data_IF_696237357641
#
_entry.id   IF_696237357641
#
_cell.length_a   1.000
_cell.length_b   1.000
_cell.length_c   1.000
_cell.angle_alpha   90.00
_cell.angle_beta   90.00
_cell.angle_gamma   90.00
#
_symmetry.space_group_name_H-M   'P 1'
#
loop_
_entity.id
_entity.type
_entity.pdbx_description
1 polymer ?
#
# COMPACT_ATOMS: atom_id res chain seq x y z
N UNK A 1 42.67 23.35 -16.96
CA UNK A 1 41.22 23.57 -16.40
C UNK A 1 40.60 22.74 -15.17
N UNK A 2 40.58 22.21 -14.27
CA UNK A 2 39.90 21.07 -13.14
C UNK A 2 38.89 21.69 -12.77
N UNK A 3 37.92 21.11 -13.58
CA UNK A 3 36.19 21.30 -12.92
C UNK A 3 35.53 20.12 -12.29
N UNK A 4 36.46 19.45 -11.60
CA UNK A 4 36.43 18.56 -10.43
C UNK A 4 35.47 19.59 -9.13
N UNK A 5 36.42 20.48 -8.53
CA UNK A 5 35.81 20.89 -7.40
C UNK A 5 34.62 21.30 -7.52
N UNK A 6 33.95 22.15 -8.74
CA UNK A 6 32.66 22.56 -9.49
C UNK A 6 32.00 21.20 -9.03
N UNK A 7 31.91 20.40 -10.07
CA UNK A 7 31.39 19.23 -10.43
C UNK A 7 31.08 18.25 -9.33
N UNK A 8 32.08 18.17 -8.49
CA UNK A 8 31.86 17.35 -7.10
C UNK A 8 30.87 18.58 -6.00
N UNK A 9 31.11 19.68 -5.82
CA UNK A 9 29.96 20.03 -5.30
C UNK A 9 28.52 20.37 -5.77
N UNK A 10 28.33 20.77 -7.14
CA UNK A 10 27.10 20.18 -7.83
C UNK A 10 26.74 18.91 -7.52
N UNK A 11 27.54 18.54 -7.51
CA UNK A 11 26.47 16.48 -7.47
C UNK A 11 26.42 16.32 -6.61
N UNK A 12 27.49 16.90 -5.53
CA UNK A 12 27.01 16.81 -3.73
C UNK A 12 25.57 17.59 -3.26
N UNK A 13 25.60 18.29 -3.92
CA UNK A 13 24.27 19.70 -3.70
C UNK A 13 23.09 18.59 -4.46
N UNK A 14 23.13 18.24 -5.54
CA UNK A 14 22.10 17.76 -6.50
C UNK A 14 21.56 16.32 -5.70
N UNK A 15 22.67 15.62 -4.85
CA UNK A 15 22.54 14.27 -4.54
C UNK A 15 21.71 14.93 -2.75
N UNK A 16 22.25 16.08 -1.86
CA UNK A 16 21.62 16.40 -1.21
C UNK A 16 19.78 16.81 -1.61
N UNK A 17 19.67 17.63 -2.15
CA UNK A 17 18.90 17.87 -2.67
C UNK A 17 17.63 16.87 -3.08
N UNK A 18 18.17 15.85 -3.94
CA UNK A 18 17.38 14.77 -4.10
C UNK A 18 16.79 13.92 -2.82
N UNK A 19 17.87 14.13 -1.51
CA UNK A 19 17.30 12.77 -0.62
C UNK A 19 16.60 13.70 0.22
N UNK A 20 16.42 15.24 0.49
CA UNK A 20 15.62 15.97 1.05
C UNK A 20 13.95 15.69 0.53
N UNK A 21 14.21 15.95 -1.13
CA UNK A 21 13.00 15.85 -1.35
C UNK A 21 12.00 14.47 -1.63
N UNK A 22 12.85 13.15 -1.53
CA UNK A 22 12.47 11.98 -1.26
C UNK A 22 12.03 12.00 0.06
N UNK A 23 12.82 12.28 0.98
CA UNK A 23 12.48 12.30 2.56
C UNK A 23 11.11 13.25 2.92
N UNK A 24 11.17 14.06 2.07
CA UNK A 24 9.41 14.96 2.42
C UNK A 24 8.70 14.90 1.52
N UNK A 25 8.91 13.74 0.32
CA UNK A 25 7.89 13.41 -0.17
C UNK A 25 6.95 12.27 0.79
N UNK A 26 8.19 11.16 0.95
CA UNK A 26 7.77 10.30 1.92
C UNK A 26 6.65 10.78 2.93
N UNK A 27 7.55 11.71 3.83
CA UNK A 27 6.77 11.99 5.15
C UNK A 27 5.46 12.47 4.77
N UNK A 28 5.21 13.67 3.20
CA UNK A 28 3.97 13.72 3.27
C UNK A 28 2.86 12.75 2.92
N UNK A 29 3.24 11.59 2.09
CA UNK A 29 2.49 10.38 2.04
C UNK A 29 2.44 9.83 3.58
N UNK A 30 2.93 9.48 4.05
CA UNK A 30 2.71 9.60 5.74
C UNK A 30 1.66 10.20 6.20
N UNK A 31 1.72 11.36 6.26
CA UNK A 31 0.68 12.14 6.61
C UNK A 31 -0.49 12.22 6.25
N UNK A 32 -0.71 12.02 4.74
CA UNK A 32 -1.49 11.97 3.91
C UNK A 32 -2.48 10.41 4.65
N UNK A 33 -1.45 9.19 4.81
CA UNK A 33 -1.88 8.09 5.15
C UNK A 33 -2.99 8.35 6.99
N UNK A 34 -2.16 9.06 7.20
CA UNK A 34 -3.01 8.87 8.98
C UNK A 34 -3.72 9.98 9.01
N UNK A 35 -4.59 10.97 7.73
CA UNK A 35 -5.26 11.90 7.45
C UNK A 35 -6.45 11.04 6.88
N UNK A 36 -6.21 10.40 6.14
CA UNK A 36 -6.97 8.49 5.42
C UNK A 36 -7.77 8.34 6.90
N UNK A 37 -7.16 7.64 8.08
CA UNK A 37 -7.33 6.67 8.59
C UNK A 37 -8.12 7.81 10.03
N UNK A 38 -8.08 9.22 9.98
CA UNK A 38 -8.84 10.04 10.88
C UNK A 38 -9.83 10.34 10.21
N UNK A 39 -10.21 10.33 8.75
CA UNK A 39 -11.42 10.54 8.08
C UNK A 39 -11.71 9.59 8.37
N UNK A 40 -11.55 7.87 8.34
CA UNK A 40 -11.77 6.50 8.18
C UNK A 40 -12.62 6.58 9.75
N UNK A 41 -11.82 7.05 10.63
CA UNK A 41 -12.46 6.93 11.98
C UNK A 41 -13.99 7.87 11.93
N UNK A 42 -13.51 8.85 11.71
CA UNK A 42 -15.14 10.20 11.98
C UNK A 42 -15.93 9.46 11.05
N UNK A 43 -15.57 9.35 10.19
CA UNK A 43 -16.79 8.63 9.52
C UNK A 43 -18.01 7.37 9.42
N UNK A 44 -16.60 6.41 10.09
CA UNK A 44 -17.08 5.64 11.08
C UNK A 44 -17.74 5.85 12.51
N UNK A 45 -17.33 6.99 12.77
CA UNK A 45 -18.17 7.21 14.41
C UNK A 45 -19.67 8.26 13.81
N UNK A 46 -19.77 9.11 12.99
CA UNK A 46 -20.78 9.62 12.37
C UNK A 46 -21.67 8.63 11.90
N UNK A 47 -21.45 7.51 10.98
CA UNK A 47 -22.41 6.46 10.61
C UNK A 47 -22.85 5.44 11.84
N UNK A 48 -22.10 5.45 12.75
CA UNK A 48 -22.04 4.50 13.78
C UNK A 48 -23.33 5.10 14.33
N UNK A 49 -22.82 6.39 15.30
CA UNK A 49 -24.13 7.67 15.67
C UNK A 49 -25.91 7.31 15.32
N UNK A 50 -25.54 7.78 13.70
CA UNK A 50 -26.75 7.73 12.84
C UNK A 50 -27.48 6.49 13.14
N UNK A 51 -26.71 5.13 12.68
CA UNK A 51 -27.30 4.16 12.75
C UNK A 51 -27.57 3.31 14.15
N UNK A 52 -26.88 4.36 15.38
CA UNK A 52 -27.38 4.14 16.85
C UNK A 52 -28.73 3.99 16.97
N UNK A 53 -29.05 5.57 16.74
CA UNK A 53 -30.12 5.88 17.19
C UNK A 53 -31.21 5.30 16.25
N UNK A 54 -31.01 4.83 14.74
CA UNK A 54 -32.37 4.22 14.24
C UNK A 54 -32.51 3.20 14.86
N UNK A 55 -31.33 2.14 14.93
CA UNK A 55 -31.05 0.58 15.84
C UNK A 55 -32.17 0.91 17.26
N UNK A 56 -32.16 2.20 17.89
CA UNK A 56 -32.48 2.32 19.26
C UNK A 56 -34.17 2.73 19.31
N UNK A 57 -34.75 3.09 17.82
CA UNK A 57 -35.78 3.50 17.81
C UNK A 57 -36.21 2.44 17.11
N UNK A 58 -35.97 1.56 16.65
CA UNK A 58 -36.18 -0.34 16.05
C UNK A 58 -37.10 -0.50 17.31
N UNK A 59 -35.79 -1.01 18.02
CA UNK A 59 -35.84 -1.06 19.40
C UNK A 59 -36.82 -1.30 20.60
N UNK A 60 -37.01 0.13 20.70
CA UNK A 60 -37.98 0.46 21.41
C UNK A 60 -39.24 0.97 20.73
N UNK A 61 -39.56 0.34 19.77
CA UNK A 61 -40.80 0.04 18.82
C UNK A 61 -41.24 -1.47 18.69
N UNK A 62 -40.26 -2.19 19.68
CA UNK A 62 -40.79 -3.62 19.59
C UNK A 62 -42.08 -4.11 20.85
N UNK A 63 -42.60 -4.52 20.21
CA UNK A 63 -44.44 -4.90 20.60
C UNK A 63 -43.87 -6.34 21.75
N UNK A 64 -42.88 -7.04 21.57
CA UNK A 64 -42.57 -8.09 22.47
C UNK A 64 -41.03 -8.33 22.67
N UNK A 65 -41.10 -9.18 23.55
CA UNK A 65 -39.48 -9.89 24.03
C UNK A 65 -39.07 -10.39 23.06
N UNK A 66 -39.81 -10.94 21.84
CA UNK A 66 -39.68 -11.78 21.07
C UNK A 66 -39.20 -11.57 19.98
N UNK A 67 -40.05 -9.94 19.34
CA UNK A 67 -39.67 -9.07 18.36
C UNK A 67 -38.37 -8.35 18.94
N UNK A 68 -38.09 -8.39 20.00
CA UNK A 68 -37.12 -7.28 20.17
C UNK A 68 -35.73 -8.29 20.20
N UNK A 69 -35.78 -9.60 21.06
CA UNK A 69 -34.22 -10.53 20.45
C UNK A 69 -34.28 -10.84 18.77
N UNK A 70 -35.16 -10.43 18.21
CA UNK A 70 -35.49 -10.86 16.59
C UNK A 70 -34.75 -9.59 15.89
N UNK A 71 -34.58 -8.03 16.63
CA UNK A 71 -34.39 -7.60 16.17
C UNK A 71 -33.05 -7.23 16.18
N UNK A 72 -32.91 -7.22 17.95
CA UNK A 72 -30.69 -7.63 18.10
C UNK A 72 -30.24 -8.27 17.55
N UNK A 73 -30.76 -9.67 17.28
CA UNK A 73 -30.04 -10.57 16.57
C UNK A 73 -29.83 -10.01 15.04
N UNK A 74 -30.76 -9.51 14.52
CA UNK A 74 -30.31 -9.11 13.14
C UNK A 74 -29.80 -8.11 12.73
N UNK A 75 -29.19 -7.68 14.00
CA UNK A 75 -27.92 -6.41 14.06
C UNK A 75 -26.43 -7.33 13.44
N UNK A 76 -26.56 -8.59 13.79
CA UNK A 76 -24.97 -9.40 14.06
C UNK A 76 -24.62 -9.38 12.88
N UNK A 77 -25.26 -9.58 11.66
CA UNK A 77 -24.97 -9.54 10.31
C UNK A 77 -24.38 -7.95 9.74
N UNK A 78 -25.14 -6.98 9.82
CA UNK A 78 -24.36 -5.54 9.36
C UNK A 78 -23.18 -5.20 10.32
N UNK A 79 -23.25 -5.80 11.63
CA UNK A 79 -21.94 -5.56 12.11
C UNK A 79 -20.53 -5.83 12.29
N UNK A 80 -20.92 -7.03 11.45
CA UNK A 80 -20.02 -7.93 11.09
C UNK A 80 -19.39 -7.13 9.56
N UNK A 81 -20.20 -7.18 9.01
CA UNK A 81 -20.05 -6.89 7.69
C UNK A 81 -18.95 -4.98 7.53
N UNK A 82 -19.40 -4.70 8.52
CA UNK A 82 -19.09 -2.94 8.79
C UNK A 82 -17.67 -3.52 9.35
N UNK A 83 -16.93 -4.47 10.20
CA UNK A 83 -16.28 -4.41 10.56
C UNK A 83 -14.93 -4.88 9.70
N UNK A 84 -15.47 -6.23 9.14
CA UNK A 84 -14.75 -6.00 7.66
C UNK A 84 -14.54 -5.17 6.94
N UNK A 85 -15.61 -4.44 6.14
CA UNK A 85 -15.42 -3.37 5.72
C UNK A 85 -14.34 -2.16 5.96
N UNK A 86 -14.28 -1.82 7.64
CA UNK A 86 -13.34 -1.00 8.23
C UNK A 86 -12.00 -1.71 8.52
N UNK A 87 -11.72 -3.10 8.31
CA UNK A 87 -10.49 -3.71 8.07
C UNK A 87 -9.54 -3.25 6.77
N UNK A 88 -10.31 -3.77 5.23
CA UNK A 88 -10.68 -3.28 4.45
C UNK A 88 -9.88 -2.18 3.98
N UNK A 89 -10.66 -0.88 4.46
CA UNK A 89 -10.52 0.40 4.31
C UNK A 89 -9.12 0.56 4.68
N UNK A 90 -8.85 -0.26 6.22
CA UNK A 90 -7.95 -0.03 6.55
C UNK A 90 -6.50 -0.25 5.76
N UNK A 91 -6.54 -1.35 5.47
CA UNK A 91 -5.16 -2.01 4.28
C UNK A 91 -5.30 -1.38 3.23
N UNK A 92 -6.15 -0.93 2.54
CA UNK A 92 -6.21 -0.01 1.83
C UNK A 92 -5.42 1.41 1.97
N UNK A 93 -5.64 2.06 2.72
CA UNK A 93 -4.70 2.95 3.03
C UNK A 93 -3.25 2.78 3.13
N UNK A 94 -3.16 1.35 3.77
CA UNK A 94 -1.63 1.04 4.42
C UNK A 94 -0.74 0.80 2.78
N UNK A 95 -1.80 -0.01 2.36
CA UNK A 95 -1.03 -0.61 1.18
C UNK A 95 -0.95 0.53 -0.10
N UNK A 96 -1.91 1.52 -0.66
CA UNK A 96 -1.40 2.91 -0.71
C UNK A 96 -0.35 3.37 -0.36
N UNK A 97 0.00 3.72 1.24
CA UNK A 97 1.48 4.19 1.62
C UNK A 97 2.36 3.54 1.33
N UNK A 98 2.05 2.53 1.33
CA UNK A 98 3.49 1.44 1.00
C UNK A 98 3.68 1.77 -0.31
N UNK A 99 2.52 1.12 -1.55
CA UNK A 99 2.86 1.67 -2.93
C UNK A 99 3.58 2.77 -3.27
N UNK A 100 3.34 3.98 -2.79
CA UNK A 100 3.80 5.47 -2.76
C UNK A 100 5.57 4.71 -2.22
N UNK A 101 5.78 4.21 -1.37
CA UNK A 101 7.63 4.25 -0.80
C UNK A 101 7.85 3.13 -1.85
N UNK A 102 7.29 2.04 -2.30
CA UNK A 102 8.18 1.47 -3.52
C UNK A 102 8.18 2.16 -4.62
N UNK A 103 7.57 2.76 -4.73
CA UNK A 103 7.68 3.95 -5.85
C UNK A 103 8.81 4.91 -6.31
N UNK A 104 8.85 5.56 -5.32
CA UNK A 104 10.06 6.38 -4.75
C UNK A 104 11.54 5.24 -4.36
N UNK A 105 11.09 4.00 -3.89
CA UNK A 105 13.05 3.26 -4.11
C UNK A 105 13.05 3.06 -5.60
N UNK A 106 12.13 2.33 -6.43
CA UNK A 106 12.18 2.24 -7.69
C UNK A 106 12.81 3.30 -8.32
N UNK A 107 12.47 4.62 -8.34
CA UNK A 107 12.53 6.04 -8.98
C UNK A 107 14.42 6.09 -8.47
N UNK A 108 14.93 5.79 -7.19
CA UNK A 108 16.15 6.07 -6.60
C UNK A 108 17.20 4.90 -7.03
N UNK A 109 16.61 3.72 -7.25
CA UNK A 109 17.35 2.47 -8.23
C UNK A 109 17.50 2.93 -9.35
N UNK A 110 16.09 3.03 -9.90
CA UNK A 110 16.23 3.24 -11.61
C UNK A 110 17.45 4.77 -11.51
N UNK A 111 17.52 5.47 -11.03
CA UNK A 111 18.28 6.70 -11.58
C UNK A 111 19.58 6.45 -11.08
N UNK A 112 20.32 5.39 -9.87
CA UNK A 112 21.45 4.96 -9.33
C UNK A 112 22.04 4.07 -10.24
N UNK A 113 21.22 3.01 -11.23
CA UNK A 113 21.62 2.18 -12.12
C UNK A 113 21.97 2.97 -13.57
N UNK A 114 20.67 4.10 -13.48
CA UNK A 114 21.58 4.63 -14.74
C UNK A 114 23.22 5.41 -14.94
N UNK A 115 23.32 6.27 -13.18
CA UNK A 115 24.60 6.62 -13.00
C UNK A 115 25.77 5.96 -13.07
N UNK A 116 25.36 4.61 -12.62
CA UNK A 116 26.30 3.70 -12.76
C UNK A 116 26.58 3.24 -14.10
N UNK A 117 25.69 3.31 -14.88
CA UNK A 117 25.84 2.75 -16.19
C UNK A 117 26.35 4.16 -17.29
N UNK A 118 26.42 5.11 -16.88
CA UNK A 118 26.89 6.45 -17.83
C UNK A 118 28.66 6.37 -17.28
N UNK A 119 28.66 6.39 -15.85
CA UNK A 119 30.31 5.66 -14.97
C UNK A 119 31.11 4.95 -16.07
N UNK A 120 30.06 3.25 -16.10
CA UNK A 120 30.92 2.64 -16.85
C UNK A 120 31.16 3.08 -18.34
N UNK A 121 30.32 3.63 -19.32
CA UNK A 121 30.39 4.06 -20.73
C UNK A 121 31.98 4.60 -20.38
N UNK A 122 31.52 5.64 -19.59
CA UNK A 122 32.64 6.75 -19.29
C UNK A 122 33.67 6.22 -19.42
N UNK A 123 33.99 5.25 -18.38
CA UNK A 123 35.61 4.69 -18.10
C UNK A 123 35.59 3.82 -19.08
N UNK A 124 35.02 2.88 -19.82
CA UNK A 124 34.95 1.86 -21.15
C UNK A 124 35.29 2.80 -22.48
N UNK A 125 34.83 3.84 -22.41
CA UNK A 125 35.37 5.08 -23.43
C UNK A 125 37.14 5.32 -23.49
N UNK A 126 37.63 5.38 -21.92
CA UNK A 126 38.87 5.72 -21.68
C UNK A 126 39.50 4.90 -20.95
N UNK A 127 39.21 3.34 -21.23
CA UNK A 127 39.83 2.16 -20.43
C UNK A 127 41.03 1.84 -21.35
N UNK A 128 41.89 1.59 -20.25
CA UNK A 128 43.26 0.50 -21.34
C UNK A 128 42.80 -0.79 -21.67
N UNK A 129 43.17 -1.54 -22.79
CA UNK A 129 43.03 -2.83 -23.20
C UNK A 129 43.31 -4.01 -21.74
N UNK A 130 42.12 -4.75 -22.28
CA UNK A 130 41.98 -5.91 -20.86
C UNK A 130 41.28 -5.81 -19.56
N UNK A 131 40.29 -4.49 -19.62
CA UNK A 131 39.27 -4.01 -18.73
C UNK A 131 37.78 -4.73 -19.42
N UNK A 132 37.89 -5.51 -20.68
CA UNK A 132 36.38 -6.07 -20.94
C UNK A 132 35.98 -6.51 -20.26
N UNK A 133 36.71 -7.76 -19.26
CA UNK A 133 35.85 -8.87 -18.07
C UNK A 133 35.29 -7.88 -17.49
N UNK A 134 35.84 -6.54 -17.00
CA UNK A 134 34.99 -5.68 -15.57
C UNK A 134 34.41 -5.29 -16.10
N UNK A 135 33.79 -4.73 -16.82
CA UNK A 135 32.63 -3.92 -17.80
C UNK A 135 31.79 -4.85 -17.43
N UNK A 136 31.84 -6.13 -18.43
CA UNK A 136 30.55 -6.93 -18.41
C UNK A 136 30.19 -7.56 -16.79
N UNK A 137 31.02 -7.67 -16.07
CA UNK A 137 30.00 -7.92 -14.64
C UNK A 137 29.47 -6.60 -14.12
N UNK A 138 29.98 -5.52 -13.85
CA UNK A 138 29.47 -4.81 -14.21
C UNK A 138 27.93 -4.42 -14.47
N UNK A 139 27.83 -5.01 -15.98
CA UNK A 139 26.67 -4.67 -16.93
C UNK A 139 25.69 -6.00 -16.42
N UNK A 140 26.21 -6.71 -15.83
CA UNK A 140 25.78 -8.38 -15.72
C UNK A 140 24.75 -8.00 -13.97
N UNK A 141 25.19 -7.13 -12.85
CA UNK A 141 25.22 -6.78 -12.27
C UNK A 141 23.88 -5.84 -11.49
N UNK A 142 23.88 -5.07 -12.79
CA UNK A 142 22.82 -4.03 -13.19
C UNK A 142 21.61 -4.94 -13.65
N UNK A 143 21.71 -5.91 -14.54
CA UNK A 143 20.89 -6.80 -15.17
C UNK A 143 20.14 -7.63 -14.05
N UNK A 144 20.85 -8.25 -13.00
CA UNK A 144 20.46 -8.82 -11.87
C UNK A 144 19.51 -7.85 -10.87
N UNK A 145 20.17 -6.86 -10.74
CA UNK A 145 19.84 -5.60 -9.75
C UNK A 145 18.41 -5.86 -10.55
N UNK A 146 17.76 -5.24 -11.88
CA UNK A 146 16.84 -5.32 -12.81
C UNK A 146 15.99 -6.09 -12.18
N UNK A 147 16.21 -7.42 -12.55
CA UNK A 147 15.30 -8.27 -12.08
C UNK A 147 15.07 -9.13 -10.85
N UNK A 148 15.85 -8.54 -9.90
CA UNK A 148 15.62 -8.62 -8.39
C UNK A 148 14.08 -7.96 -8.45
N UNK A 149 13.92 -6.32 -8.96
CA UNK A 149 12.92 -5.80 -8.64
C UNK A 149 11.61 -6.23 -9.32
N UNK A 150 11.92 -6.65 -10.54
CA UNK A 150 10.24 -7.31 -11.33
C UNK A 150 10.05 -8.41 -10.22
N UNK A 151 10.81 -8.97 -9.86
CA UNK A 151 10.77 -10.00 -9.06
C UNK A 151 9.78 -9.96 -7.38
N UNK A 152 10.36 -8.49 -7.22
CA UNK A 152 9.91 -7.96 -5.70
C UNK A 152 8.57 -7.59 -5.97
N UNK A 153 8.40 -6.67 -7.20
CA UNK A 153 7.16 -6.16 -7.27
C UNK A 153 5.90 -7.05 -7.82
N UNK A 154 6.10 -8.65 -8.39
CA UNK A 154 5.43 -9.28 -8.67
C UNK A 154 4.86 -10.35 -7.39
N UNK A 155 6.02 -10.30 -6.48
CA UNK A 155 5.68 -11.11 -5.23
C UNK A 155 4.54 -10.33 -4.78
N UNK A 156 4.47 -8.80 -4.19
CA UNK A 156 4.26 -8.18 -3.61
C UNK A 156 2.40 -8.02 -3.91
N UNK A 157 2.77 -7.79 -5.87
CA UNK A 157 1.75 -8.13 -6.04
C UNK A 157 0.32 -9.27 -5.93
N UNK A 158 1.08 -10.54 -5.89
CA UNK A 158 0.51 -11.93 -5.42
C UNK A 158 0.42 -11.59 -4.11
N UNK A 159 0.98 -11.18 -3.09
CA UNK A 159 0.80 -10.91 -1.76
C UNK A 159 -0.86 -10.30 -1.07
N UNK A 160 -0.92 -8.69 -1.96
CA UNK A 160 -2.23 -8.36 -2.12
C UNK A 160 -3.33 -9.02 -2.88
N UNK A 161 -3.39 -9.49 -3.65
CA UNK A 161 -4.26 -10.33 -4.27
C UNK A 161 -4.66 -11.80 -3.88
N UNK A 162 -3.37 -12.63 -3.22
CA UNK A 162 -4.16 -13.35 -1.44
C UNK A 162 -4.57 -12.34 -0.63
N UNK A 163 -4.13 -11.49 -0.19
CA UNK A 163 -5.62 -10.82 1.40
C UNK A 163 -6.42 -10.64 0.28
N UNK A 164 -6.90 -9.77 -0.53
CA UNK A 164 -8.00 -9.86 -1.20
C UNK A 164 -8.75 -10.93 -0.88
N UNK A 165 -8.64 -12.11 -1.84
CA UNK A 165 -8.86 -13.19 -2.23
C UNK A 165 -9.46 -13.83 -0.94
N UNK A 166 -8.67 -13.96 -0.06
CA UNK A 166 -8.96 -14.36 1.78
C UNK A 166 -10.11 -13.67 2.28
N UNK A 167 -9.80 -12.23 1.78
CA UNK A 167 -11.12 -11.21 2.96
C UNK A 167 -12.21 -11.36 2.28
N UNK A 168 -12.17 -11.82 0.78
CA UNK A 168 -13.42 -12.16 0.22
C UNK A 168 -14.03 -13.73 0.52
N UNK A 169 -12.82 -14.32 0.73
CA UNK A 169 -13.50 -15.54 1.15
C UNK A 169 -14.14 -15.78 2.49
N UNK A 170 -13.46 -14.78 3.55
CA UNK A 170 -13.93 -14.62 4.60
C UNK A 170 -15.35 -13.85 4.92
N UNK A 171 -15.38 -13.10 4.24
CA UNK A 171 -16.88 -12.07 3.65
C UNK A 171 -17.80 -13.24 3.50
N UNK A 172 -17.70 -14.00 2.09
CA UNK A 172 -18.71 -14.92 1.39
C UNK A 172 -19.02 -16.12 2.90
N UNK A 173 -18.16 -16.61 3.46
CA UNK A 173 -18.64 -17.85 4.40
C UNK A 173 -18.96 -17.18 5.49
N UNK A 174 -18.87 -15.78 5.91
CA UNK A 174 -19.46 -14.97 7.47
C UNK A 174 -21.01 -14.94 6.71
N UNK A 175 -21.31 -14.62 5.64
CA UNK A 175 -22.35 -14.13 4.57
C UNK A 175 -23.84 -15.28 4.42
N UNK A 176 -23.18 -16.78 4.20
CA UNK A 176 -23.33 -17.81 3.72
C UNK A 176 -23.98 -18.15 4.86
N UNK A 177 -24.30 -18.14 6.11
CA UNK A 177 -25.16 -18.73 7.15
C UNK A 177 -25.96 -17.49 7.11
N UNK A 178 -26.13 -16.35 7.17
CA UNK A 178 -27.34 -15.70 6.49
C UNK A 178 -28.13 -16.04 5.51
N UNK A 179 -27.23 -15.96 4.10
CA UNK A 179 -28.31 -16.46 2.98
C UNK A 179 -28.96 -17.97 3.59
N UNK A 180 -28.79 -18.74 4.19
CA UNK A 180 -28.83 -20.03 3.98
C UNK A 180 -30.30 -20.28 5.23
N UNK A 181 -30.03 -19.48 6.00
CA UNK A 181 -31.32 -19.55 7.45
C UNK A 181 -32.44 -18.85 6.89
N UNK A 182 -31.83 -17.40 5.58
CA UNK A 182 -33.05 -16.89 4.74
C UNK A 182 -33.88 -17.70 3.87
N UNK A 183 -33.40 -19.02 3.17
CA UNK A 183 -33.70 -19.92 2.16
C UNK A 183 -34.58 -20.97 3.02
N UNK A 184 -34.48 -21.45 4.05
CA UNK A 184 -35.29 -22.60 4.89
C UNK A 184 -36.22 -21.85 5.78
N UNK A 185 -36.43 -20.95 5.31
CA UNK A 185 -37.69 -20.50 5.93
C UNK A 185 -38.87 -19.80 4.79
N UNK A 186 -38.51 -20.39 4.09
CA UNK A 186 -40.09 -20.27 2.55
C UNK A 186 -40.31 -21.53 2.72
#
# INVERSE_FOLDING_TARGET
MFAIPEQFSAASKANFEAQLSLISALTNKAFEGVEKIVDLNLNVAKASLEESSATAKQLLAAKDAQEWLTLAAAQAQPNAEKALAYGRHLAGIASGVQAEFTKAAEAQIAETSRKVLELVEEVSKNAPAGSENAVAILKTAIGNANAGYEQLTKSTKQAVETIEANLNTAVSQFTQPAAKARAAKK
#
